data_IF_830032452193
#
_entry.id   IF_830032452193
#
_cell.length_a   1.000
_cell.length_b   1.000
_cell.length_c   1.000
_cell.angle_alpha   90.00
_cell.angle_beta   90.00
_cell.angle_gamma   90.00
#
_symmetry.space_group_name_H-M   'P 1'
#
loop_
_entity.id
_entity.type
_entity.pdbx_description
1 polymer ?
#
# COMPACT_ATOMS: atom_id res chain seq x y z
N UNK A 1 -2.03 -19.70 -1.45
CA UNK A 1 -2.27 -18.61 -2.24
C UNK A 1 -3.18 -17.45 -2.11
N UNK A 2 -3.55 -17.21 -1.21
CA UNK A 2 -5.31 -16.18 -0.78
C UNK A 2 -4.77 -15.17 0.14
N UNK A 3 -3.71 -15.70 1.15
CA UNK A 3 -3.29 -14.30 1.84
C UNK A 3 -2.34 -13.80 1.38
N UNK A 4 -2.71 -12.22 1.06
CA UNK A 4 -1.84 -11.15 0.37
C UNK A 4 -0.84 -10.68 1.50
N UNK A 5 -1.21 -10.69 2.88
CA UNK A 5 0.08 -10.10 3.70
C UNK A 5 0.99 -11.49 3.74
N UNK A 6 1.11 -12.53 3.62
CA UNK A 6 2.10 -13.69 3.76
C UNK A 6 2.67 -13.75 1.69
N UNK A 7 2.25 -12.91 1.19
CA UNK A 7 2.52 -12.70 -0.10
C UNK A 7 3.78 -11.44 0.05
N UNK A 8 3.60 -10.50 0.92
CA UNK A 8 4.34 -9.27 0.70
C UNK A 8 5.62 -10.01 1.62
N UNK A 9 5.39 -10.84 2.06
CA UNK A 9 6.48 -11.17 3.16
C UNK A 9 7.36 -12.14 2.49
N UNK A 10 7.07 -13.36 1.96
CA UNK A 10 7.61 -13.91 0.89
C UNK A 10 8.11 -13.45 -0.57
N UNK A 11 7.77 -11.73 -0.69
CA UNK A 11 7.92 -11.03 -2.29
C UNK A 11 9.39 -11.32 -3.05
N UNK A 12 10.42 -10.85 -2.20
CA UNK A 12 11.88 -11.43 -2.55
C UNK A 12 12.04 -12.26 -3.24
N UNK A 13 11.76 -13.90 -2.66
CA UNK A 13 12.04 -14.95 -3.07
C UNK A 13 11.23 -15.11 -4.44
N UNK A 14 9.73 -15.00 -4.41
CA UNK A 14 8.85 -14.76 -5.15
C UNK A 14 9.28 -14.47 -6.34
N UNK A 15 10.30 -13.08 -6.44
CA UNK A 15 10.54 -12.11 -7.43
C UNK A 15 11.66 -13.07 -7.93
N UNK A 16 12.85 -13.39 -6.93
CA UNK A 16 14.01 -13.66 -7.68
C UNK A 16 13.40 -15.69 -8.33
N UNK A 17 12.40 -15.87 -7.69
CA UNK A 17 12.13 -16.87 -8.74
C UNK A 17 10.63 -16.92 -10.09
N UNK A 18 10.44 -15.71 -10.14
CA UNK A 18 9.26 -15.49 -11.22
C UNK A 18 8.08 -15.44 -11.26
N UNK A 19 7.47 -15.68 -10.18
CA UNK A 19 6.51 -16.44 -9.11
C UNK A 19 5.80 -15.05 -8.96
N UNK A 20 6.24 -13.78 -8.38
CA UNK A 20 5.56 -12.55 -8.12
C UNK A 20 4.37 -12.11 -8.80
N UNK A 21 3.08 -11.45 -8.40
CA UNK A 21 2.43 -11.19 -9.03
C UNK A 21 2.88 -9.79 -9.62
N UNK A 22 2.73 -9.25 -11.08
CA UNK A 22 2.45 -8.24 -11.60
C UNK A 22 2.29 -7.02 -10.52
N UNK A 23 1.02 -7.25 -10.39
CA UNK A 23 0.40 -6.20 -9.05
C UNK A 23 -0.33 -6.73 -7.76
N UNK A 24 -0.04 -6.15 -6.72
CA UNK A 24 -0.80 -6.75 -5.66
C UNK A 24 -0.74 -4.94 -5.04
N UNK A 25 -1.64 -5.75 -3.86
CA UNK A 25 -1.90 -4.58 -2.67
C UNK A 25 -1.08 -4.98 -1.58
N UNK A 26 -0.61 -3.36 -0.83
CA UNK A 26 -0.23 -3.32 0.59
C UNK A 26 -0.52 -2.32 1.43
N UNK A 27 -0.59 -2.88 2.56
CA UNK A 27 -0.99 -1.71 3.55
C UNK A 27 0.63 -0.52 3.45
N UNK A 28 -0.07 0.76 3.55
CA UNK A 28 0.88 1.82 3.04
C UNK A 28 1.67 2.24 4.02
N UNK A 29 1.88 1.46 5.47
CA UNK A 29 2.81 1.43 5.86
C UNK A 29 4.09 0.91 5.70
N UNK A 30 4.02 -0.22 4.82
CA UNK A 30 4.78 -1.47 3.99
C UNK A 30 5.41 -0.65 2.53
N UNK A 31 4.65 0.11 2.01
CA UNK A 31 5.02 0.91 0.87
C UNK A 31 6.60 1.39 0.90
N UNK A 32 7.21 2.28 1.43
CA UNK A 32 7.90 2.80 1.86
C UNK A 32 9.13 2.22 2.16
N UNK A 33 9.22 1.09 2.99
CA UNK A 33 10.37 -0.01 2.89
C UNK A 33 10.14 -0.90 1.74
N UNK A 34 9.33 -1.66 0.94
CA UNK A 34 9.21 -2.52 -0.28
C UNK A 34 9.62 -2.01 -1.27
N UNK A 35 9.66 -0.25 -1.27
CA UNK A 35 9.81 0.40 -2.62
C UNK A 35 11.84 1.10 -2.70
N UNK A 36 12.30 0.88 -0.87
CA UNK A 36 13.41 1.17 -0.48
C UNK A 36 13.97 0.06 -0.72
N UNK A 37 13.90 -1.15 -0.90
CA UNK A 37 14.07 -2.70 -0.89
C UNK A 37 14.51 -3.30 -2.35
N UNK A 38 13.72 -2.12 -3.40
CA UNK A 38 14.11 -2.38 -4.71
C UNK A 38 12.67 -3.73 -4.84
N UNK A 39 12.00 -3.75 -4.10
CA UNK A 39 10.52 -4.94 -4.38
C UNK A 39 9.76 -4.27 -5.22
N UNK A 40 9.92 -2.97 -5.36
CA UNK A 40 8.30 -2.42 -5.80
C UNK A 40 9.46 -1.46 -7.26
N UNK A 41 8.49 -1.33 -8.20
CA UNK A 41 9.00 -0.55 -9.41
C UNK A 41 8.52 1.16 -9.27
N UNK A 42 9.47 1.99 -9.19
CA UNK A 42 8.88 3.33 -9.26
C UNK A 42 7.74 3.72 -10.23
N UNK A 43 6.81 4.67 -10.03
CA UNK A 43 5.60 4.80 -10.76
C UNK A 43 5.07 6.13 -10.85
N UNK A 44 4.31 6.62 -12.11
CA UNK A 44 3.42 8.20 -11.57
C UNK A 44 2.29 7.62 -11.49
N UNK A 45 1.23 8.53 -10.94
CA UNK A 45 0.21 8.84 -10.79
C UNK A 45 -0.11 9.37 -11.92
N UNK A 46 -1.68 9.02 -12.42
CA UNK A 46 -2.13 9.60 -13.55
C UNK A 46 -2.60 10.68 -12.78
N UNK A 47 -3.09 11.92 -13.92
CA UNK A 47 -3.73 12.98 -13.89
C UNK A 47 -5.22 12.71 -12.74
N UNK A 48 -5.59 11.87 -13.50
CA UNK A 48 -7.13 11.59 -13.39
C UNK A 48 -7.03 11.00 -11.79
N UNK A 49 -5.80 10.76 -11.25
CA UNK A 49 -6.14 9.91 -10.11
C UNK A 49 -6.48 10.72 -9.16
N UNK A 50 -7.86 10.45 -8.34
CA UNK A 50 -8.27 10.78 -6.66
C UNK A 50 -7.69 11.23 -5.51
N UNK A 51 -6.06 11.71 -5.82
CA UNK A 51 -5.58 12.20 -4.98
C UNK A 51 -5.35 12.89 -4.51
N UNK A 52 -5.33 13.45 -3.23
CA UNK A 52 -4.62 14.32 -2.51
C UNK A 52 -2.94 14.06 -2.24
N UNK A 53 -2.51 15.30 -1.64
CA UNK A 53 -1.02 15.59 -1.31
C UNK A 53 -0.72 14.82 -0.18
N UNK A 54 -1.82 14.15 1.09
CA UNK A 54 -1.73 13.29 1.78
C UNK A 54 -1.92 11.48 1.56
N UNK A 55 -2.80 11.34 0.54
CA UNK A 55 -2.63 9.51 0.22
C UNK A 55 -1.57 10.27 -0.68
N UNK A 56 -1.14 11.00 -1.31
CA UNK A 56 0.05 10.63 -2.06
C UNK A 56 1.59 10.30 -1.16
N UNK A 57 1.66 11.33 -0.03
CA UNK A 57 2.83 11.02 0.84
C UNK A 57 3.00 9.50 1.28
N UNK A 58 1.70 9.16 1.46
CA UNK A 58 1.58 7.61 2.42
C UNK A 58 2.17 6.55 1.07
N UNK A 59 2.40 6.63 -0.01
CA UNK A 59 3.14 5.77 -1.32
C UNK A 59 4.34 6.38 -1.68
N UNK A 60 4.87 7.52 -1.38
CA UNK A 60 6.36 8.52 -1.88
C UNK A 60 7.23 8.46 -1.01
N UNK A 61 8.03 7.53 -1.21
CA UNK A 61 9.29 7.96 -0.32
C UNK A 61 10.63 8.43 -1.09
N UNK A 62 11.08 8.95 -0.30
CA UNK A 62 12.51 9.80 -0.68
C UNK A 62 12.46 10.39 -2.55
N UNK A 63 11.57 11.00 -2.61
CA UNK A 63 10.71 11.91 -4.03
C UNK A 63 10.53 10.78 -4.85
N UNK A 64 10.45 9.59 -4.57
CA UNK A 64 9.99 8.52 -5.57
C UNK A 64 8.68 7.93 -5.24
N UNK A 65 7.24 7.68 -5.93
CA UNK A 65 6.07 7.30 -5.90
C UNK A 65 6.29 5.67 -6.02
N UNK A 66 5.54 4.39 -5.28
CA UNK A 66 5.77 3.04 -5.40
C UNK A 66 4.50 2.66 -5.74
N UNK A 67 3.23 3.25 -5.22
CA UNK A 67 2.05 2.36 -5.55
C UNK A 67 0.90 3.87 -5.47
N UNK A 68 -0.20 2.99 -6.31
CA UNK A 68 -1.62 3.92 -6.41
C UNK A 68 -2.51 3.86 -4.76
N UNK A 69 -3.00 4.65 -3.89
CA UNK A 69 -3.75 5.08 -3.53
C UNK A 69 -5.59 4.25 -3.48
N UNK A 70 -5.47 3.16 -2.89
CA UNK A 70 -6.68 2.77 -3.25
C UNK A 70 -7.73 2.51 -2.01
N UNK A 71 -7.08 2.57 -1.35
CA UNK A 71 -8.15 2.35 0.16
C UNK A 71 -7.46 3.38 1.48
N UNK A 72 -8.40 4.04 2.06
CA UNK A 72 -8.09 4.62 2.89
C UNK A 72 -9.03 4.29 3.99
N UNK A 73 -8.51 4.46 5.62
CA UNK A 73 -8.59 3.62 7.21
C UNK A 73 -7.93 4.48 7.83
N UNK A 74 -9.08 5.03 8.88
CA UNK A 74 -9.08 5.62 10.35
C UNK A 74 -9.00 5.52 11.63
N UNK A 75 -8.81 5.32 12.76
CA UNK A 75 -9.56 4.83 13.74
C UNK A 75 -11.25 5.81 13.55
N UNK A 76 -12.22 5.14 14.27
CA UNK A 76 -13.31 5.58 14.16
C UNK A 76 -13.72 5.35 15.76
N UNK A 77 -14.35 6.19 16.66
CA UNK A 77 -15.31 5.55 18.03
C UNK A 77 -16.63 4.96 17.16
N UNK A 78 -16.97 3.84 17.76
CA UNK A 78 -18.08 3.32 17.64
C UNK A 78 -18.85 3.19 19.08
N UNK A 79 -19.70 3.49 19.00
CA UNK A 79 -20.63 3.88 20.55
C UNK A 79 -22.10 3.12 20.12
N UNK A 80 -23.22 2.67 21.36
CA UNK A 80 -23.85 2.13 21.24
C UNK A 80 -24.92 3.50 21.78
N UNK A 81 -25.97 3.85 20.87
CA UNK A 81 -27.16 4.97 21.01
C UNK A 81 -27.89 4.48 22.20
N UNK A 82 -28.26 3.51 22.31
CA UNK A 82 -28.96 2.81 23.59
C UNK A 82 -28.34 2.89 24.84
N UNK A 83 -27.18 3.42 24.94
CA UNK A 83 -26.26 3.21 26.15
C UNK A 83 -25.71 4.59 26.12
N UNK A 84 -25.59 5.25 25.05
CA UNK A 84 -24.84 6.61 25.83
C UNK A 84 -25.86 7.66 24.49
N UNK A 85 -26.25 8.92 25.06
CA UNK A 85 -27.04 10.13 24.43
C UNK A 85 -25.82 11.50 24.59
#
# INVERSE_FOLDING_TARGET
TGDQLKGLENLSLDNQSGKAPDVMMSPYDRVGSLGSDGQLSEMKLDKGSMTDDTTKALVTTKGKTYGAPAVIETLVMYYNKDLVS
#
